data_IF_482264354145
#
_entry.id   IF_482264354145
#
_cell.length_a   1.000
_cell.length_b   1.000
_cell.length_c   1.000
_cell.angle_alpha   90.00
_cell.angle_beta   90.00
_cell.angle_gamma   90.00
#
_symmetry.space_group_name_H-M   'P 1'
#
loop_
_entity.id
_entity.type
_entity.pdbx_description
1 polymer ?
#
# COMPACT_ATOMS: atom_id res chain seq x y z
N UNK A 1 -8.24 -8.34 30.33
CA UNK A 1 -8.38 -10.07 29.71
C UNK A 1 -8.37 -9.30 28.56
N UNK A 2 -7.67 -10.21 27.58
CA UNK A 2 -6.84 -10.08 26.03
C UNK A 2 -6.78 -9.13 25.00
N UNK A 3 -5.96 -8.59 24.79
CA UNK A 3 -5.15 -9.21 23.52
C UNK A 3 -5.74 -9.51 22.38
N UNK A 4 -6.21 -8.88 21.20
CA UNK A 4 -5.26 -9.08 20.02
C UNK A 4 -5.85 -7.39 19.49
N UNK A 5 -5.02 -6.92 18.94
CA UNK A 5 -4.96 -5.68 18.20
C UNK A 5 -3.75 -5.33 17.30
N UNK A 6 -2.93 -6.28 17.38
CA UNK A 6 -1.21 -5.62 16.28
C UNK A 6 -0.88 -6.56 15.75
N UNK A 7 -1.59 -7.33 14.60
CA UNK A 7 -0.47 -8.06 13.76
C UNK A 7 -0.65 -7.96 12.90
N UNK A 8 -1.48 -6.60 12.14
CA UNK A 8 -1.67 -6.36 10.70
C UNK A 8 -0.22 -5.73 10.25
N UNK A 9 -0.14 -4.32 11.03
CA UNK A 9 1.00 -3.65 11.56
C UNK A 9 2.79 -4.51 11.39
N UNK A 10 2.80 -5.57 11.87
CA UNK A 10 3.98 -6.10 11.67
C UNK A 10 4.31 -6.76 10.69
N UNK A 11 3.03 -7.35 9.89
CA UNK A 11 3.46 -7.85 8.72
C UNK A 11 4.33 -7.23 7.61
N UNK A 12 3.16 -5.96 7.03
CA UNK A 12 3.35 -4.51 6.12
C UNK A 12 4.55 -4.68 6.50
N UNK A 13 5.39 -3.82 7.56
CA UNK A 13 6.47 -3.71 8.06
C UNK A 13 7.92 -4.66 7.24
N UNK A 14 7.96 -5.41 7.57
CA UNK A 14 8.42 -6.61 7.04
C UNK A 14 8.72 -6.72 5.44
N UNK A 15 7.64 -6.75 4.70
CA UNK A 15 7.28 -6.34 3.32
C UNK A 15 8.49 -5.59 2.93
N UNK A 16 7.54 -4.69 3.51
CA UNK A 16 8.43 -3.17 3.07
C UNK A 16 9.56 -3.16 2.97
N UNK A 17 10.49 -3.68 4.66
CA UNK A 17 12.05 -3.28 4.84
C UNK A 17 12.86 -4.89 4.08
N UNK A 18 12.05 -5.88 3.75
CA UNK A 18 12.58 -7.10 3.47
C UNK A 18 12.93 -6.63 1.83
N UNK A 19 11.96 -6.50 1.05
CA UNK A 19 11.92 -6.48 -0.64
C UNK A 19 12.65 -5.30 -0.89
N UNK A 20 12.60 -4.06 -0.21
CA UNK A 20 13.39 -2.88 -0.66
C UNK A 20 14.20 -2.08 -0.04
N UNK A 21 14.54 -2.50 1.47
CA UNK A 21 14.94 -1.97 2.37
C UNK A 21 14.76 -0.26 2.95
N UNK A 22 13.21 0.01 2.75
CA UNK A 22 12.95 1.24 2.93
C UNK A 22 13.28 1.50 4.60
N UNK A 23 12.93 3.00 4.57
CA UNK A 23 13.00 3.52 5.82
C UNK A 23 11.06 4.02 6.37
N UNK A 24 10.91 4.24 6.81
CA UNK A 24 9.98 4.25 7.89
C UNK A 24 9.75 5.74 8.84
N UNK A 25 8.45 6.05 8.78
CA UNK A 25 8.16 7.06 9.58
C UNK A 25 7.72 6.16 10.74
N UNK A 26 8.20 6.00 12.23
CA UNK A 26 7.39 5.35 13.21
C UNK A 26 6.00 5.99 13.53
N UNK A 27 5.35 7.00 13.06
CA UNK A 27 4.25 7.70 13.59
C UNK A 27 4.20 8.57 12.48
N UNK A 28 3.40 8.41 11.67
CA UNK A 28 2.92 9.19 10.75
C UNK A 28 2.80 10.88 10.64
N UNK A 29 1.63 11.08 12.20
CA UNK A 29 1.27 12.01 12.47
C UNK A 29 2.27 12.62 13.44
N UNK A 30 3.12 12.29 14.27
CA UNK A 30 4.13 12.41 15.42
C UNK A 30 5.29 12.74 14.66
N UNK A 31 6.13 12.11 13.83
CA UNK A 31 6.95 12.28 13.47
C UNK A 31 7.26 12.89 11.81
N UNK A 32 5.88 12.73 10.47
CA UNK A 32 6.15 12.75 9.53
C UNK A 32 5.35 13.76 9.32
N UNK A 33 4.41 14.26 10.17
CA UNK A 33 3.39 15.86 10.30
C UNK A 33 2.11 15.45 9.02
N UNK A 34 1.71 14.36 8.79
CA UNK A 34 0.91 13.58 7.98
C UNK A 34 -0.40 13.83 8.45
N UNK A 35 -1.51 13.08 8.11
CA UNK A 35 -2.78 13.24 8.56
C UNK A 35 -2.76 11.85 9.37
N UNK A 36 -4.02 11.21 10.08
CA UNK A 36 -3.49 10.10 10.34
C UNK A 36 -4.24 8.76 9.07
N UNK A 37 -3.73 7.80 9.31
CA UNK A 37 -4.20 6.94 8.43
C UNK A 37 -4.09 5.57 8.95
N UNK A 38 -5.11 5.75 9.89
CA UNK A 38 -5.96 4.81 11.05
C UNK A 38 -7.98 5.53 11.06
N UNK A 39 -8.09 4.61 9.65
CA UNK A 39 -9.06 4.39 9.44
C UNK A 39 -10.36 3.92 10.18
N UNK A 40 -9.85 3.68 11.50
CA UNK A 40 -10.16 2.45 12.31
C UNK A 40 -12.16 3.08 12.65
N UNK A 41 -12.70 4.28 12.09
CA UNK A 41 -14.05 4.55 11.96
C UNK A 41 -15.07 4.32 10.86
N UNK A 42 -14.38 3.77 10.18
CA UNK A 42 -14.95 3.12 8.80
C UNK A 42 -14.81 1.41 8.05
N UNK A 43 -15.51 1.30 7.80
CA UNK A 43 -16.05 -0.51 7.31
C UNK A 43 -14.32 -0.57 6.86
N UNK A 44 -14.08 -2.02 7.03
CA UNK A 44 -12.51 -2.42 6.81
C UNK A 44 -12.91 -2.78 4.92
N UNK A 45 -13.76 -2.93 4.53
CA UNK A 45 -13.98 -3.39 3.04
C UNK A 45 -13.95 -1.50 1.63
N UNK A 46 -14.19 -0.96 2.92
CA UNK A 46 -14.75 0.04 2.28
C UNK A 46 -13.34 1.06 1.77
N UNK A 47 -13.31 1.81 1.11
CA UNK A 47 -12.20 3.18 0.38
C UNK A 47 -12.66 4.06 1.51
N UNK A 48 -11.63 4.90 1.90
CA UNK A 48 -11.54 5.97 2.99
C UNK A 48 -10.89 7.14 2.44
N UNK A 49 -9.56 7.11 1.81
CA UNK A 49 -8.63 7.95 1.12
C UNK A 49 -8.22 7.39 -0.31
N UNK A 50 -8.04 8.61 -1.44
CA UNK A 50 -7.26 8.40 -2.69
C UNK A 50 -5.98 8.51 -2.24
N UNK A 51 -5.79 7.57 -3.53
CA UNK A 51 -4.47 7.16 -3.97
C UNK A 51 -3.93 7.69 -4.88
N UNK A 52 -3.10 8.55 -5.73
CA UNK A 52 -2.82 8.95 -6.91
C UNK A 52 -1.69 7.94 -7.16
N UNK A 53 -1.32 7.51 -8.71
CA UNK A 53 -0.42 7.15 -9.68
C UNK A 53 -0.01 7.71 -10.13
N UNK A 54 1.52 7.39 -10.21
CA UNK A 54 2.45 7.77 -11.04
C UNK A 54 2.07 7.72 -12.15
N UNK A 55 1.96 8.33 -13.71
CA UNK A 55 1.28 7.93 -15.26
C UNK A 55 2.97 7.10 -15.53
N UNK A 56 2.42 6.08 -15.85
CA UNK A 56 3.08 4.38 -16.90
C UNK A 56 3.36 3.69 -15.76
N UNK A 57 3.36 3.96 -14.47
CA UNK A 57 3.39 2.80 -13.14
C UNK A 57 2.39 1.74 -13.43
N UNK A 58 3.01 -0.05 -13.01
CA UNK A 58 2.26 -0.57 -13.39
C UNK A 58 0.91 -0.48 -12.38
N UNK A 59 0.91 -0.33 -11.31
CA UNK A 59 -0.34 0.38 -10.97
C UNK A 59 -1.23 1.55 -11.90
N UNK A 60 -1.10 1.63 -12.51
CA UNK A 60 -1.84 2.63 -13.17
C UNK A 60 -2.44 2.24 -14.11
N UNK A 61 -1.53 1.28 -14.92
CA UNK A 61 -1.77 -0.10 -16.19
C UNK A 61 -2.93 -1.22 -15.16
N UNK A 62 -2.56 -1.55 -14.49
CA UNK A 62 -3.89 -2.81 -13.59
C UNK A 62 -4.75 -2.08 -13.27
N UNK A 63 -4.90 -0.72 -12.89
CA UNK A 63 -6.20 -0.44 -12.61
C UNK A 63 -6.93 0.07 -13.48
N UNK A 64 -6.13 0.91 -15.15
CA UNK A 64 -6.50 1.43 -15.58
C UNK A 64 -7.18 2.85 -15.71
N UNK A 65 -6.33 3.32 -14.56
CA UNK A 65 -6.49 4.58 -14.22
C UNK A 65 -5.69 5.55 -13.11
N UNK A 66 -5.79 7.04 -13.04
CA UNK A 66 -4.29 7.47 -12.41
C UNK A 66 -4.51 7.73 -10.77
N UNK A 67 -5.69 7.04 -10.06
CA UNK A 67 -6.20 6.60 -8.81
C UNK A 67 -7.19 5.72 -8.10
N UNK A 68 -7.15 5.47 -7.34
CA UNK A 68 -8.50 4.54 -6.17
C UNK A 68 -8.20 5.21 -4.99
N UNK A 69 -9.85 3.95 -4.53
CA UNK A 69 -10.12 4.83 -3.45
C UNK A 69 -9.33 3.57 -2.50
N UNK A 70 -9.03 3.32 -1.42
CA UNK A 70 -8.46 2.14 -0.37
C UNK A 70 -8.86 2.48 0.78
N UNK A 71 -8.95 1.18 1.58
CA UNK A 71 -9.10 1.61 2.79
C UNK A 71 -7.48 1.85 4.00
N UNK A 72 -7.49 2.04 4.86
CA UNK A 72 -5.95 2.53 5.58
C UNK A 72 -6.49 2.10 7.09
N UNK A 73 -5.17 1.67 7.92
CA UNK A 73 -5.32 0.94 8.52
C UNK A 73 -3.86 0.98 9.27
N UNK A 74 -3.33 1.77 9.36
CA UNK A 74 -1.57 2.04 8.70
C UNK A 74 -0.88 3.71 9.81
N UNK A 75 -0.08 3.22 11.27
CA UNK A 75 0.36 4.54 11.81
C UNK A 75 1.14 4.69 11.15
N UNK A 76 2.71 3.67 10.61
CA UNK A 76 3.28 3.78 10.38
C UNK A 76 3.41 4.22 8.64
N UNK A 77 4.67 4.60 8.23
CA UNK A 77 4.73 4.67 6.61
C UNK A 77 5.85 4.68 5.98
N UNK A 78 5.92 4.11 4.60
CA UNK A 78 7.63 4.30 3.93
C UNK A 78 7.73 6.23 3.85
N UNK A 79 8.91 6.48 4.16
CA UNK A 79 9.75 7.69 4.33
C UNK A 79 10.69 7.96 2.98
N UNK A 80 11.82 6.78 3.26
CA UNK A 80 12.18 7.10 1.60
C UNK A 80 12.25 5.30 1.27
N UNK A 81 12.38 5.08 -0.30
CA UNK A 81 12.44 3.41 -0.55
C UNK A 81 14.10 3.38 -0.31
N UNK A 82 13.83 2.12 -0.43
CA UNK A 82 15.19 1.54 -0.72
C UNK A 82 15.79 1.33 -1.84
N UNK A 83 17.02 1.04 -2.02
CA UNK A 83 17.72 1.26 -3.68
C UNK A 83 17.36 0.04 -4.42
N UNK A 84 16.36 0.52 -5.88
CA UNK A 84 16.04 -0.42 -7.07
C UNK A 84 14.67 -0.26 -6.38
N UNK A 85 13.52 0.36 -6.09
CA UNK A 85 12.60 0.66 -5.19
C UNK A 85 12.23 1.82 -5.85
N UNK A 86 10.57 2.44 -6.37
CA UNK A 86 10.43 3.57 -6.75
C UNK A 86 8.72 3.58 -6.22
N UNK A 87 8.65 4.99 -5.73
CA UNK A 87 7.46 5.03 -5.25
C UNK A 87 6.63 5.55 -6.43
N UNK A 88 5.29 4.72 -6.10
CA UNK A 88 4.45 4.98 -7.70
C UNK A 88 3.15 5.34 -7.39
N UNK A 89 2.63 5.14 -5.97
CA UNK A 89 1.82 6.07 -5.48
C UNK A 89 1.26 6.34 -4.25
N UNK A 90 0.85 7.74 -3.92
CA UNK A 90 0.42 8.74 -2.72
C UNK A 90 -0.37 9.13 -2.71
N UNK A 91 -1.02 8.83 -0.96
CA UNK A 91 -2.36 9.43 -0.79
C UNK A 91 -2.35 11.25 -0.99
N UNK A 92 -3.52 11.60 -0.76
CA UNK A 92 -3.54 13.32 -0.70
C UNK A 92 -2.55 14.11 -0.29
N UNK A 93 -2.26 13.55 1.41
CA UNK A 93 -1.23 14.35 2.22
C UNK A 93 0.25 14.22 1.59
N UNK A 94 0.74 13.60 0.59
CA UNK A 94 1.55 12.92 0.21
C UNK A 94 2.34 11.57 0.81
N UNK A 95 1.79 10.51 1.65
CA UNK A 95 2.29 9.52 1.81
C UNK A 95 2.40 8.76 0.99
N UNK A 96 3.67 7.71 1.11
CA UNK A 96 3.46 6.90 -0.11
C UNK A 96 2.86 5.42 0.52
N UNK A 97 2.16 5.38 -0.49
CA UNK A 97 1.26 4.64 -0.34
C UNK A 97 1.80 3.05 -1.13
N UNK A 98 1.99 3.31 -2.44
CA UNK A 98 2.32 2.28 -3.37
C UNK A 98 3.42 2.11 -3.88
N UNK A 99 4.60 0.91 -4.07
CA UNK A 99 5.85 0.91 -4.62
C UNK A 99 5.74 0.15 -5.59
N UNK A 100 6.99 0.29 -6.84
CA UNK A 100 7.67 -1.03 -7.80
C UNK A 100 8.84 -1.11 -7.18
N UNK A 101 8.98 -2.59 -7.52
CA UNK A 101 10.81 -3.32 -7.34
C UNK A 101 11.12 -3.19 -8.68
N UNK A 102 11.99 -2.36 -9.03
CA UNK A 102 12.35 -1.96 -10.62
C UNK A 102 13.29 -3.09 -10.41
N UNK A 103 13.41 -3.49 -12.00
CA UNK A 103 14.08 -4.45 -12.60
C UNK A 103 13.61 -6.25 -12.13
N UNK A 104 12.22 -6.30 -11.89
CA UNK A 104 12.28 -7.70 -11.46
C UNK A 104 10.27 -7.81 -12.15
N UNK A 105 9.81 -8.66 -12.77
CA UNK A 105 9.08 -8.69 -13.56
C UNK A 105 7.30 -9.09 -12.74
N UNK A 106 7.55 -9.33 -11.76
CA UNK A 106 6.38 -8.88 -10.65
C UNK A 106 6.97 -8.48 -9.22
N UNK A 107 6.67 -7.30 -8.91
CA UNK A 107 6.92 -7.38 -7.15
C UNK A 107 6.29 -5.72 -7.07
N UNK A 108 5.21 -5.69 -6.61
CA UNK A 108 4.82 -4.44 -6.08
C UNK A 108 4.07 -4.50 -4.52
N UNK A 109 4.30 -3.72 -4.15
CA UNK A 109 3.95 -3.32 -2.57
C UNK A 109 2.98 -2.12 -2.44
N UNK A 110 1.99 -2.18 -1.39
CA UNK A 110 0.79 -1.12 -0.72
C UNK A 110 0.66 -1.24 0.30
N UNK A 111 0.39 -0.22 0.91
CA UNK A 111 0.31 0.16 2.33
C UNK A 111 -1.26 -0.26 2.67
N UNK A 112 -2.18 -0.01 2.19
CA UNK A 112 -3.14 -0.23 1.94
C UNK A 112 -3.48 -2.03 2.03
N UNK A 113 -4.95 -2.25 2.77
CA UNK A 113 -5.44 -4.00 2.44
C UNK A 113 -6.42 -4.04 1.81
N UNK A 114 -5.75 -4.78 0.26
CA UNK A 114 -6.79 -5.28 -0.94
C UNK A 114 -7.20 -6.37 -0.74
N UNK A 115 -7.17 -7.05 0.29
CA UNK A 115 -7.60 -8.46 0.82
C UNK A 115 -8.67 -7.44 1.34
N UNK A 116 -8.69 -7.39 2.27
CA UNK A 116 -10.63 -6.25 2.91
C UNK A 116 -11.37 -5.93 2.36
N UNK A 117 -10.77 -5.77 1.21
CA UNK A 117 -12.32 -4.82 -0.06
C UNK A 117 -12.33 -5.81 -0.99
N UNK A 118 -12.56 -7.13 -1.03
CA UNK A 118 -13.37 -8.28 -1.70
C UNK A 118 -14.21 -8.33 -2.28
N UNK A 119 -14.92 -7.12 -2.05
CA UNK A 119 -15.96 -6.67 -3.14
C UNK A 119 -15.76 -5.24 -3.62
N UNK A 120 -14.68 -4.81 -3.98
CA UNK A 120 -14.43 -3.86 -4.71
C UNK A 120 -13.72 -4.48 -6.04
N UNK A 121 -14.30 -4.34 -7.43
CA UNK A 121 -13.53 -4.52 -8.51
C UNK A 121 -12.77 -3.90 -8.45
N UNK A 122 -12.14 -2.89 -8.07
CA UNK A 122 -11.17 -2.42 -8.18
C UNK A 122 -9.84 -3.98 -7.42
N UNK A 123 -9.78 -3.89 -6.29
CA UNK A 123 -8.97 -4.53 -5.66
C UNK A 123 -8.53 -5.60 -5.85
N UNK A 124 -9.91 -6.23 -6.67
CA UNK A 124 -9.60 -7.70 -7.63
C UNK A 124 -9.38 -7.97 -8.11
N UNK A 125 -8.88 -6.56 -9.07
CA UNK A 125 -7.78 -6.31 -10.46
C UNK A 125 -6.62 -6.54 -10.06
N UNK A 126 -6.15 -5.78 -8.52
CA UNK A 126 -4.86 -5.78 -8.05
C UNK A 126 -4.43 -7.71 -7.31
N UNK A 127 -4.70 -8.00 -6.88
CA UNK A 127 -4.76 -9.18 -6.62
C UNK A 127 -4.88 -10.24 -7.76
N UNK A 128 -5.82 -10.69 -8.61
CA UNK A 128 -5.73 -10.76 -10.08
C UNK A 128 -4.42 -10.85 -10.71
N UNK A 129 -4.00 -9.63 -10.77
CA UNK A 129 -2.54 -9.11 -11.62
C UNK A 129 -1.22 -9.77 -11.22
N UNK A 130 -1.47 -9.92 -9.37
CA UNK A 130 -0.23 -11.22 -9.00
C UNK A 130 -0.57 -12.26 -9.00
N UNK A 131 -1.88 -13.27 -9.16
CA UNK A 131 -1.93 -14.43 -9.39
C UNK A 131 -1.40 -14.88 -10.80
N UNK A 132 -2.01 -13.51 -11.85
CA UNK A 132 -1.41 -14.02 -12.84
C UNK A 132 0.00 -14.01 -13.27
N UNK A 133 0.36 -13.17 -12.62
CA UNK A 133 2.14 -12.95 -12.58
C UNK A 133 3.01 -14.24 -11.99
N UNK A 134 2.35 -14.48 -10.95
CA UNK A 134 2.78 -15.75 -9.98
C UNK A 134 2.77 -17.38 -11.21
N UNK A 135 1.55 -17.32 -11.91
CA UNK A 135 1.35 -18.64 -13.01
C UNK A 135 2.21 -18.53 -13.80
N UNK A 136 3.31 -17.32 -14.12
CA UNK A 136 4.17 -17.36 -15.13
C UNK A 136 6.03 -18.05 -14.34
N UNK A 137 5.63 -18.15 -13.26
CA UNK A 137 6.63 -18.78 -12.70
C UNK A 137 6.90 -20.21 -12.34
#
# INVERSE_FOLDING_TARGET
>A
MSFISSTSSLVEKVWWRGACGVTLYQDLVKEGGFESHSGSRYPRNEGWHRVDFEPRSRFADIFGKSSVMVNSYHHQGVRLPGKGCEIKGKSEDGVPEAIEVMNHPFALAVQWHPEMMFDSEEQVKLLAAFVDAAKKF
#
